data_IF_835526364552
#
_entry.id   IF_835526364552
#
_cell.length_a   1.000
_cell.length_b   1.000
_cell.length_c   1.000
_cell.angle_alpha   90.00
_cell.angle_beta   90.00
_cell.angle_gamma   90.00
#
_symmetry.space_group_name_H-M   'P 1'
#
loop_
_entity.id
_entity.type
_entity.pdbx_description
1 polymer ?
#
# COMPACT_ATOMS: atom_id res chain seq x y z
N UNK A 1 11.33 14.08 32.86
CA UNK A 1 12.28 13.59 32.01
C UNK A 1 11.20 13.95 30.77
N UNK A 2 11.60 14.80 29.73
CA UNK A 2 10.45 14.89 28.85
C UNK A 2 10.69 13.96 27.53
N UNK A 3 9.37 13.21 27.51
CA UNK A 3 9.16 12.67 26.46
C UNK A 3 9.50 13.37 25.36
N UNK A 4 10.70 13.32 24.63
CA UNK A 4 10.61 14.03 23.04
C UNK A 4 9.80 13.10 22.12
N UNK A 5 8.99 13.30 22.17
CA UNK A 5 8.07 13.12 20.46
C UNK A 5 8.94 12.69 19.37
N UNK A 6 9.73 11.93 19.29
CA UNK A 6 10.31 11.63 17.75
C UNK A 6 9.74 12.21 16.78
N UNK A 7 9.84 12.94 16.06
CA UNK A 7 9.53 13.19 15.06
C UNK A 7 9.21 12.34 13.46
N UNK A 8 8.44 11.61 13.68
CA UNK A 8 7.88 10.72 12.58
C UNK A 8 8.04 11.69 11.43
N UNK A 9 9.02 11.05 10.16
CA UNK A 9 8.43 12.18 9.08
C UNK A 9 7.49 10.99 8.25
N UNK A 10 6.78 11.91 7.37
CA UNK A 10 6.26 10.98 6.25
C UNK A 10 6.77 10.03 5.52
N UNK A 11 6.77 8.71 5.75
CA UNK A 11 7.33 8.17 4.44
C UNK A 11 6.59 7.96 3.05
N UNK A 12 7.48 8.82 1.96
CA UNK A 12 6.95 8.49 0.99
C UNK A 12 7.55 7.46 -0.31
N UNK A 13 6.38 7.00 -1.19
CA UNK A 13 6.84 6.04 -2.07
C UNK A 13 6.48 6.61 -3.46
N UNK A 14 6.85 6.02 -4.67
CA UNK A 14 6.57 5.77 -5.70
C UNK A 14 6.99 5.21 -6.74
N UNK A 15 6.02 4.48 -7.70
CA UNK A 15 6.21 3.61 -8.05
C UNK A 15 5.41 2.74 -9.08
N UNK A 16 5.70 1.73 -9.61
CA UNK A 16 4.37 0.99 -10.73
C UNK A 16 4.07 0.30 -9.32
N UNK A 17 2.23 0.42 -9.51
CA UNK A 17 1.72 -0.59 -8.28
C UNK A 17 0.47 -1.31 -9.03
N UNK A 18 0.56 -2.63 -9.12
CA UNK A 18 -0.40 -3.49 -9.88
C UNK A 18 -2.14 -3.43 -8.72
N UNK A 19 -2.97 -3.43 -9.51
CA UNK A 19 -4.74 -3.45 -8.73
C UNK A 19 -5.22 -4.77 -8.55
N UNK A 20 -4.99 -5.29 -8.25
CA UNK A 20 -5.13 -6.54 -7.85
C UNK A 20 -6.90 -6.66 -7.64
N UNK A 21 -7.35 -5.94 -6.43
CA UNK A 21 -9.04 -5.96 -6.01
C UNK A 21 -9.25 -4.19 -6.15
N UNK A 22 -10.27 -4.27 -6.00
CA UNK A 22 -11.16 -2.98 -5.81
C UNK A 22 -11.77 -3.44 -4.57
N UNK A 23 -11.29 -2.58 -3.37
CA UNK A 23 -12.00 -2.13 -2.04
C UNK A 23 -13.35 -1.60 -2.07
N UNK A 24 -14.09 -1.61 -0.77
CA UNK A 24 -14.76 -0.41 -0.29
C UNK A 24 -14.30 1.00 -0.81
N UNK A 25 -15.58 1.85 -1.44
CA UNK A 25 -15.64 3.29 -2.04
C UNK A 25 -16.23 3.90 -0.91
N UNK A 26 -16.12 5.45 -0.79
CA UNK A 26 -16.83 6.40 0.24
C UNK A 26 -18.13 6.96 -0.78
N UNK A 27 -18.16 6.02 -2.01
CA UNK A 27 -18.74 7.13 -3.41
C UNK A 27 -20.45 7.45 -2.79
N UNK A 28 -21.20 8.09 -2.59
CA UNK A 28 -22.33 8.29 -2.73
C UNK A 28 -23.03 8.39 -3.82
N UNK A 29 -23.99 7.61 -4.03
CA UNK A 29 -25.47 7.79 -5.42
C UNK A 29 -25.19 9.47 -5.73
N UNK A 30 -24.92 9.95 -6.79
CA UNK A 30 -24.83 11.29 -7.55
C UNK A 30 -23.51 12.35 -7.28
N UNK A 31 -22.23 11.52 -6.45
CA UNK A 31 -21.45 11.97 -6.49
C UNK A 31 -19.60 11.15 -7.17
N UNK A 32 -19.84 11.96 -8.10
CA UNK A 32 -18.27 11.73 -8.87
C UNK A 32 -17.19 11.75 -8.06
N UNK A 33 -16.93 12.37 -6.73
CA UNK A 33 -16.00 12.33 -6.14
C UNK A 33 -15.60 11.90 -4.93
N UNK A 34 -14.59 10.57 -4.55
CA UNK A 34 -14.92 10.16 -3.05
C UNK A 34 -13.29 9.68 -3.04
N UNK A 35 -13.58 8.33 -1.87
CA UNK A 35 -12.39 7.68 -1.72
C UNK A 35 -12.49 7.03 -2.33
N UNK A 36 -11.48 6.21 -2.90
CA UNK A 36 -11.48 4.69 -3.27
C UNK A 36 -10.21 3.86 -2.87
N UNK A 37 -10.40 2.59 -2.74
CA UNK A 37 -9.53 2.00 -1.74
C UNK A 37 -9.63 0.56 -2.40
N UNK A 38 -7.94 0.11 -2.52
CA UNK A 38 -7.74 -0.90 -3.34
C UNK A 38 -6.66 -1.93 -2.56
N UNK A 39 -6.52 -2.94 -3.34
CA UNK A 39 -5.30 -3.66 -2.35
C UNK A 39 -4.36 -4.26 -3.76
N UNK A 40 -2.99 -3.85 -3.29
CA UNK A 40 -1.76 -4.16 -4.62
C UNK A 40 -0.81 -4.89 -3.66
N UNK A 41 -0.07 -5.33 -4.17
CA UNK A 41 1.41 -6.11 -4.38
C UNK A 41 2.88 -5.51 -4.48
N UNK A 42 3.67 -5.51 -3.90
CA UNK A 42 5.18 -5.08 -4.23
C UNK A 42 5.90 -6.40 -4.13
N UNK A 43 6.53 -6.49 -5.43
CA UNK A 43 7.01 -8.03 -5.64
C UNK A 43 8.70 -7.68 -4.58
N UNK A 44 9.03 -8.48 -3.69
CA UNK A 44 10.52 -8.49 -2.94
C UNK A 44 10.78 -9.88 -3.28
N UNK A 45 11.98 -10.02 -3.27
CA UNK A 45 12.81 -10.90 -2.96
C UNK A 45 14.25 -11.03 -1.66
N UNK A 46 13.58 -12.53 -1.05
CA UNK A 46 14.21 -12.74 0.33
C UNK A 46 15.75 -13.11 0.16
N UNK A 47 16.59 -12.05 0.67
CA UNK A 47 17.65 -12.25 0.57
C UNK A 47 18.56 -13.58 1.03
N UNK A 48 17.97 -14.42 1.62
CA UNK A 48 18.16 -15.21 2.41
C UNK A 48 18.08 -17.01 1.38
N UNK A 49 17.39 -16.86 0.80
CA UNK A 49 16.82 -17.64 -0.38
C UNK A 49 16.38 -17.20 -1.42
N UNK A 50 16.94 -16.22 -2.32
CA UNK A 50 16.59 -15.78 -3.48
C UNK A 50 14.99 -16.34 -4.13
N UNK A 51 14.18 -16.35 -2.80
CA UNK A 51 12.81 -16.50 -3.41
C UNK A 51 11.75 -15.16 -3.58
N UNK A 52 11.08 -15.04 -4.68
CA UNK A 52 10.25 -13.83 -4.56
C UNK A 52 9.27 -14.26 -3.95
N UNK A 53 8.58 -13.02 -3.06
CA UNK A 53 7.35 -12.98 -2.22
C UNK A 53 6.77 -11.73 -2.96
N UNK A 54 5.13 -11.61 -2.72
CA UNK A 54 4.35 -10.56 -3.02
C UNK A 54 4.20 -10.19 -1.73
N UNK A 55 4.57 -8.72 -0.95
CA UNK A 55 4.26 -7.96 0.27
C UNK A 55 2.93 -6.94 -0.09
N UNK A 56 1.69 -7.47 0.30
CA UNK A 56 0.44 -7.00 0.09
C UNK A 56 0.71 -5.29 0.84
N UNK A 57 0.08 -4.85 -0.21
CA UNK A 57 -0.24 -3.28 0.17
C UNK A 57 -1.31 -2.72 -0.09
N UNK A 58 -2.01 -2.07 1.13
CA UNK A 58 -3.54 -1.23 1.56
C UNK A 58 -3.10 0.04 0.58
N UNK A 59 -3.92 0.45 -0.54
CA UNK A 59 -3.90 1.71 -1.44
C UNK A 59 -5.31 2.15 -0.66
N UNK A 60 -5.08 3.44 -0.93
CA UNK A 60 -6.28 4.33 -0.74
C UNK A 60 -6.19 5.90 -1.47
N UNK A 61 -6.65 6.43 -2.13
CA UNK A 61 -6.64 7.78 -2.81
C UNK A 61 -7.83 8.03 -2.91
N UNK A 62 -8.35 9.88 -2.63
CA UNK A 62 -9.12 10.67 -3.55
C UNK A 62 -9.25 11.11 -4.31
N UNK A 63 -10.63 10.61 -5.10
CA UNK A 63 -10.80 12.21 -6.30
C UNK A 63 -11.83 11.77 -6.99
N UNK A 64 -11.69 11.53 -8.14
CA UNK A 64 -12.99 11.41 -9.52
C UNK A 64 -12.96 9.92 -9.80
N UNK A 65 -14.20 9.39 -9.81
CA UNK A 65 -14.79 8.18 -10.40
C UNK A 65 -14.09 7.61 -11.94
N UNK A 66 -14.28 8.81 -12.62
CA UNK A 66 -13.75 8.55 -13.95
C UNK A 66 -12.43 8.74 -14.35
N UNK A 67 -11.38 8.49 -13.27
CA UNK A 67 -9.85 8.86 -13.38
C UNK A 67 -9.95 7.46 -12.22
N UNK A 68 -10.75 7.06 -11.47
CA UNK A 68 -10.05 5.73 -10.29
C UNK A 68 -9.58 5.07 -11.17
N UNK A 69 -8.33 3.96 -10.37
CA UNK A 69 -7.83 3.10 -10.83
C UNK A 69 -8.66 1.82 -11.04
N UNK A 70 -8.57 0.83 -12.26
CA UNK A 70 -9.26 -0.20 -12.34
C UNK A 70 -8.67 -1.40 -12.30
N UNK A 71 -9.11 -2.26 -11.76
CA UNK A 71 -8.49 -4.07 -11.94
C UNK A 71 -8.10 -4.28 -12.88
N UNK A 72 -7.02 -5.12 -12.76
CA UNK A 72 -6.11 -5.51 -13.67
C UNK A 72 -5.21 -5.04 -14.56
N UNK A 73 -4.78 -3.60 -13.79
CA UNK A 73 -3.83 -2.82 -14.57
C UNK A 73 -2.84 -2.61 -13.74
N UNK A 74 -1.63 -2.12 -14.29
CA UNK A 74 -0.69 -0.99 -13.11
C UNK A 74 -0.46 0.44 -13.69
N UNK A 75 -0.13 1.17 -12.47
CA UNK A 75 -0.17 2.65 -12.36
C UNK A 75 1.13 2.97 -11.85
N UNK A 76 1.70 3.83 -12.20
CA UNK A 76 2.48 4.73 -11.17
C UNK A 76 1.74 5.30 -10.36
N UNK A 77 2.38 5.53 -9.13
CA UNK A 77 1.26 5.73 -8.17
C UNK A 77 2.88 6.35 -7.27
N UNK A 78 1.79 7.94 -6.74
CA UNK A 78 2.76 8.74 -5.77
C UNK A 78 2.10 8.95 -4.12
N UNK A 79 2.97 8.81 -3.83
CA UNK A 79 2.09 8.94 -2.36
C UNK A 79 2.60 9.17 -1.06
N UNK A 80 2.44 9.00 -0.07
CA UNK A 80 2.50 8.48 1.49
C UNK A 80 2.38 7.67 2.58
N UNK A 81 2.78 6.19 2.93
CA UNK A 81 2.47 5.98 3.78
C UNK A 81 1.94 6.28 5.33
N UNK A 82 0.41 6.20 5.76
CA UNK A 82 -0.04 6.37 6.99
C UNK A 82 -0.31 5.26 7.74
N UNK A 83 0.17 5.27 8.90
CA UNK A 83 -0.36 4.47 9.74
C UNK A 83 -2.02 4.16 10.29
N UNK A 84 -2.18 3.01 10.35
CA UNK A 84 -3.57 2.91 10.28
C UNK A 84 -3.78 3.15 11.81
N UNK A 85 -5.11 3.76 12.21
CA UNK A 85 -5.41 3.91 13.52
C UNK A 85 -5.97 2.59 14.08
N UNK A 86 -4.91 2.83 15.55
CA UNK A 86 -4.94 1.35 16.57
C UNK A 86 -6.08 1.11 16.85
N UNK A 87 -6.89 -0.35 16.63
CA UNK A 87 -7.97 -0.79 17.25
C UNK A 87 -8.20 -0.50 18.70
N UNK A 88 -8.88 -0.52 18.93
CA UNK A 88 -9.62 -0.44 20.61
C UNK A 88 -9.23 -2.19 20.86
N UNK A 89 -8.57 -2.40 22.11
CA UNK A 89 -8.05 -3.42 22.42
C UNK A 89 -9.50 -3.93 23.00
N UNK A 90 -9.97 -5.11 22.33
CA UNK A 90 -10.73 -6.05 23.15
C UNK A 90 -10.70 -6.46 24.43
N UNK A 91 -10.81 -6.35 24.96
CA UNK A 91 -10.31 -6.61 26.73
C UNK A 91 -9.76 -8.10 26.58
N UNK A 92 -10.13 -8.95 25.78
CA UNK A 92 -9.89 -10.56 26.07
C UNK A 92 -8.64 -10.90 25.24
N UNK A 93 -8.29 -9.96 24.61
CA UNK A 93 -6.80 -10.42 23.51
C UNK A 93 -5.76 -8.69 23.87
N UNK A 94 -4.80 -9.21 24.90
CA UNK A 94 -3.67 -8.26 25.19
C UNK A 94 -3.07 -7.84 24.33
N UNK A 95 -3.05 -8.19 23.75
CA UNK A 95 -2.30 -7.73 22.37
C UNK A 95 -2.38 -6.84 20.88
N UNK A 96 -2.33 -4.95 21.43
CA UNK A 96 -2.58 -4.11 20.56
C UNK A 96 -2.21 -4.77 19.44
N UNK A 97 -3.10 -5.03 18.07
CA UNK A 97 -3.13 -5.48 16.89
C UNK A 97 -3.16 -4.13 16.21
N UNK A 98 -1.68 -4.23 15.31
CA UNK A 98 -1.10 -3.03 14.38
C UNK A 98 -2.22 -3.08 13.51
N UNK A 99 -2.61 -2.70 13.68
CA UNK A 99 -3.96 -2.08 11.88
C UNK A 99 -3.25 -2.08 10.30
N UNK A 100 -1.91 -1.90 10.81
CA UNK A 100 -0.71 -1.95 9.49
C UNK A 100 -0.60 -0.47 9.30
N UNK A 101 0.20 -0.51 7.81
CA UNK A 101 -0.37 1.15 7.14
C UNK A 101 -0.91 0.83 5.87
N UNK A 102 -1.26 2.08 6.09
CA UNK A 102 -2.47 2.26 4.29
C UNK A 102 -1.30 3.32 3.18
N UNK A 103 -1.02 2.85 1.81
CA UNK A 103 -0.67 3.72 1.38
C UNK A 103 -1.60 4.85 0.42
N UNK A 104 -1.54 5.98 1.08
CA UNK A 104 -2.12 7.35 0.27
C UNK A 104 -1.51 7.78 -0.70
N UNK A 105 -2.20 7.65 -1.85
CA UNK A 105 -1.71 8.11 -3.24
C UNK A 105 -2.07 9.39 -3.85
N UNK A 106 -1.81 9.87 -4.32
CA UNK A 106 -2.07 11.40 -4.79
C UNK A 106 -2.91 11.08 -6.98
N UNK A 107 -4.55 11.24 -6.29
CA UNK A 107 -4.90 10.63 -8.20
C UNK A 107 -4.42 11.93 -8.97
N UNK A 108 -3.74 13.02 -8.68
CA UNK A 108 -3.26 13.81 -9.78
C UNK A 108 -1.98 13.67 -9.92
N UNK A 109 -1.56 12.68 -9.37
CA UNK A 109 0.21 11.52 -10.37
C UNK A 109 -0.12 10.62 -10.47
N UNK A 110 -1.59 9.93 -10.89
CA UNK A 110 -1.58 8.73 -11.31
C UNK A 110 -1.72 8.35 -12.45
N UNK A 111 -0.80 7.54 -13.24
CA UNK A 111 -0.33 7.26 -14.38
C UNK A 111 -0.84 5.96 -14.59
N UNK A 112 -2.05 5.50 -15.74
CA UNK A 112 -1.60 4.09 -16.28
C UNK A 112 -0.61 3.83 -17.24
N UNK A 113 0.16 2.75 -17.10
CA UNK A 113 1.36 1.92 -17.60
C UNK A 113 1.14 0.95 -18.56
N UNK A 114 -0.05 0.11 -18.00
CA UNK A 114 -0.53 -1.00 -18.94
C UNK A 114 -1.37 -1.98 -18.26
N UNK A 115 -1.82 -3.16 -18.70
CA UNK A 115 -2.42 -4.68 -17.99
C UNK A 115 -0.95 -5.24 -17.34
N UNK A 116 -2.04 -5.83 -16.52
CA UNK A 116 -1.02 -6.78 -15.31
C UNK A 116 -0.08 -7.76 -15.68
N UNK A 117 -1.00 -8.37 -17.03
CA UNK A 117 -0.57 -9.74 -17.79
C UNK A 117 0.93 -9.15 -18.44
N UNK A 118 1.20 -8.08 -18.70
CA UNK A 118 2.40 -7.11 -19.41
C UNK A 118 3.44 -7.11 -18.88
N UNK A 119 3.08 -7.07 -17.39
CA UNK A 119 4.68 -7.63 -16.08
C UNK A 119 4.41 -8.75 -15.85
N UNK A 120 3.50 -9.91 -15.80
CA UNK A 120 3.71 -10.70 -15.13
C UNK A 120 4.81 -11.52 -16.03
N UNK A 121 5.55 -12.10 -15.89
CA UNK A 121 6.44 -13.43 -16.66
C UNK A 121 5.85 -15.00 -16.07
N UNK A 122 6.30 -16.04 -16.46
CA UNK A 122 5.97 -17.25 -15.92
C UNK A 122 6.98 -17.20 -14.37
N UNK A 123 7.98 -16.79 -14.44
CA UNK A 123 8.75 -16.93 -13.34
C UNK A 123 9.21 -15.60 -12.44
N UNK A 124 8.96 -14.64 -12.91
CA UNK A 124 9.29 -13.24 -11.76
C UNK A 124 8.02 -11.98 -12.32
N UNK A 125 7.74 -11.18 -11.77
CA UNK A 125 7.11 -9.57 -12.12
C UNK A 125 8.29 -9.33 -12.66
N UNK A 126 7.41 -8.07 -13.70
CA UNK A 126 8.63 -7.16 -14.20
C UNK A 126 8.78 -5.91 -13.48
N UNK A 127 7.59 -6.06 -12.24
CA UNK A 127 7.42 -4.53 -11.14
C UNK A 127 8.82 -4.69 -10.45
N UNK A 128 9.09 -5.59 -9.97
CA UNK A 128 10.00 -6.14 -9.33
C UNK A 128 10.90 -5.32 -9.08
N UNK A 129 11.72 -4.58 -7.50
CA UNK A 129 12.73 -3.66 -7.28
C UNK A 129 12.49 -2.44 -8.00
N UNK A 130 11.05 -2.07 -8.53
CA UNK A 130 11.08 -1.03 -9.29
C UNK A 130 10.11 0.21 -8.14
N UNK A 131 9.91 -0.11 -7.17
CA UNK A 131 9.14 0.85 -6.29
C UNK A 131 10.17 1.60 -5.23
N UNK A 132 10.49 3.26 -5.69
CA UNK A 132 11.13 3.98 -4.38
C UNK A 132 10.97 4.30 -3.31
N UNK A 133 11.22 4.59 -2.24
CA UNK A 133 10.63 5.07 -1.10
C UNK A 133 11.87 6.17 -0.70
N UNK A 134 11.07 7.22 -0.06
CA UNK A 134 11.80 8.10 0.14
C UNK A 134 11.22 9.29 1.61
N UNK A 135 11.93 9.24 2.42
CA UNK A 135 11.90 9.88 3.40
C UNK A 135 12.52 8.61 4.68
N UNK A 136 12.62 9.93 5.89
CA UNK A 136 13.19 8.94 7.23
C UNK A 136 11.51 8.59 7.93
N UNK A 137 10.43 7.83 7.69
CA UNK A 137 9.50 7.04 8.47
C UNK A 137 10.20 6.40 9.62
N UNK A 138 9.13 6.09 10.86
CA UNK A 138 9.69 5.40 11.73
C UNK A 138 8.88 4.09 11.52
N UNK A 139 9.74 3.44 10.80
CA UNK A 139 9.70 1.79 10.88
C UNK A 139 9.42 1.35 12.15
N UNK A 140 8.34 1.03 12.52
CA UNK A 140 8.08 0.28 13.79
C UNK A 140 8.04 -0.96 13.25
N UNK A 141 8.92 -2.29 13.65
CA UNK A 141 8.74 -3.52 13.90
C UNK A 141 7.96 -3.97 15.42
N UNK A 142 6.77 -3.97 14.87
CA UNK A 142 5.95 -4.12 15.82
C UNK A 142 4.75 -5.54 15.57
N UNK A 143 5.18 -6.16 14.94
CA UNK A 143 4.49 -7.73 14.39
C UNK A 143 5.68 -8.39 13.54
N UNK A 144 5.59 -9.22 15.01
CA UNK A 144 6.63 -10.56 14.49
C UNK A 144 5.72 -11.43 14.74
N UNK A 145 5.24 -11.58 13.30
CA UNK A 145 4.52 -13.44 13.22
C UNK A 145 4.92 -13.18 11.15
N UNK A 146 6.09 -13.52 11.23
CA UNK A 146 6.17 -14.98 9.60
C UNK A 146 4.68 -15.67 9.53
N UNK A 147 4.39 -15.21 8.82
CA UNK A 147 3.23 -16.72 8.34
C UNK A 147 3.59 -17.01 6.57
N UNK A 148 4.54 -18.24 6.44
CA UNK A 148 4.35 -18.61 5.23
C UNK A 148 2.91 -19.25 5.36
N UNK A 149 2.30 -19.72 4.22
CA UNK A 149 1.77 -20.51 3.59
C UNK A 149 2.53 -20.79 2.17
#
# INVERSE_FOLDING_TARGET
MSNSRRISHPMYSMGPFDIIELGLTTLKDHNNFGQFNYRSSVVLEEKTTGKHYNHEILLSGYGSRSTAPIRDRVYILGGRFVKNPEEPKNEADDKAECTGYTFFYDQALTLCIGRTEQYRTKVASLLMSKVGVFGFGVITNRCGHYSCV
#
